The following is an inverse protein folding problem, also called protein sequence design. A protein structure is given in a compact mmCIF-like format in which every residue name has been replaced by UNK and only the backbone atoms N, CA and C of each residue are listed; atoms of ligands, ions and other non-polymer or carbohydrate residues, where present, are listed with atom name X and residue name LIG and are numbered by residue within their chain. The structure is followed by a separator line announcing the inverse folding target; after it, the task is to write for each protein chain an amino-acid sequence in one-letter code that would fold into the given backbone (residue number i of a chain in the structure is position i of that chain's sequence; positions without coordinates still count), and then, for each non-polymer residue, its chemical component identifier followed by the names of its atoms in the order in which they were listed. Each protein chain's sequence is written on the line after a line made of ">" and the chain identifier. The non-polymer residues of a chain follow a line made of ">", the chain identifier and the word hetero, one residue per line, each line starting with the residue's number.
data_IF_397407152000
#
_entry.id   IF_397407152000
#
_cell.length_a   1.000
_cell.length_b   1.000
_cell.length_c   1.000
_cell.angle_alpha   90.00
_cell.angle_beta   90.00
_cell.angle_gamma   90.00
#
_symmetry.space_group_name_H-M   'P 1'
#
loop_
_entity.id
_entity.type
_entity.pdbx_description
1 polymer ?
#
# COMPACT_ATOMS: atom_id res chain seq x y z
N UNK A 1 -4.56 -6.17 -2.81
CA UNK A 1 -3.23 -6.13 -2.83
C UNK A 1 -2.13 -5.91 -3.77
N UNK A 2 -0.96 -4.68 -4.06
CA UNK A 2 -0.41 -4.83 -5.23
C UNK A 2 1.30 -4.62 -4.34
N UNK A 3 2.17 -5.32 -5.18
CA UNK A 3 3.54 -4.95 -4.62
C UNK A 3 4.10 -3.29 -4.47
N UNK A 4 3.65 -2.37 -5.87
CA UNK A 4 3.41 -0.94 -5.92
C UNK A 4 2.71 -0.52 -6.37
N UNK A 5 2.38 0.45 -5.77
CA UNK A 5 0.87 1.57 -5.96
C UNK A 5 1.58 2.22 -6.99
N UNK A 6 0.71 2.89 -8.25
CA UNK A 6 0.95 3.93 -9.05
C UNK A 6 1.20 5.47 -8.66
N UNK A 7 0.67 5.80 -7.47
CA UNK A 7 0.62 6.99 -7.02
C UNK A 7 0.39 6.73 -5.43
N UNK A 8 2.08 7.49 -4.99
CA UNK A 8 2.14 7.24 -3.52
C UNK A 8 1.28 8.75 -3.06
N UNK A 9 0.16 8.62 -2.24
CA UNK A 9 -0.36 9.82 -1.88
C UNK A 9 -0.45 10.36 -0.01
N UNK A 10 -0.48 8.75 0.64
CA UNK A 10 0.09 8.72 1.87
C UNK A 10 1.08 7.83 2.63
N UNK A 11 2.27 7.99 2.78
CA UNK A 11 3.55 7.11 2.82
C UNK A 11 3.30 6.04 3.83
N UNK A 12 3.48 5.31 3.60
CA UNK A 12 3.42 3.73 4.25
C UNK A 12 3.70 4.11 5.65
N UNK A 13 4.76 4.42 6.13
CA UNK A 13 5.08 5.05 7.30
C UNK A 13 4.12 5.76 8.39
N UNK A 14 2.94 6.03 7.79
CA UNK A 14 1.76 6.69 8.49
C UNK A 14 0.72 6.11 8.42
N UNK A 15 0.52 4.72 8.32
CA UNK A 15 -0.40 3.85 8.10
C UNK A 15 -0.18 2.92 8.53
N UNK A 16 -0.67 2.70 10.23
CA UNK A 16 -0.86 1.90 11.12
C UNK A 16 -1.25 0.35 10.82
N UNK A 17 -2.55 0.05 10.38
CA UNK A 17 -2.94 -1.46 10.16
C UNK A 17 -3.85 -1.32 8.99
N UNK A 18 -3.87 -2.43 8.37
CA UNK A 18 -4.90 -2.66 6.97
C UNK A 18 -5.62 -3.42 7.51
N UNK A 19 -6.87 -3.50 7.60
CA UNK A 19 -8.15 -4.35 7.54
C UNK A 19 -8.99 -4.67 6.00
N UNK A 20 -9.13 -6.02 5.75
CA UNK A 20 -9.89 -6.96 4.82
C UNK A 20 -10.38 -8.03 5.50
N UNK A 21 -11.23 -8.25 4.19
CA UNK A 21 -12.04 -9.65 4.26
C UNK A 21 -11.10 -10.74 4.78
N UNK A 22 -10.36 -10.66 4.27
CA UNK A 22 -9.27 -11.66 4.44
C UNK A 22 -8.20 -11.41 5.50
N UNK A 23 -8.19 -10.33 6.14
CA UNK A 23 -7.59 -10.60 7.24
C UNK A 23 -6.92 -9.18 7.79
N UNK A 24 -6.46 -8.74 8.99
CA UNK A 24 -5.63 -7.80 9.24
C UNK A 24 -3.95 -7.73 9.41
N UNK A 25 -3.64 -6.88 8.65
CA UNK A 25 -2.15 -6.47 8.47
C UNK A 25 -2.19 -5.12 9.53
N UNK A 26 -0.44 -5.40 10.86
CA UNK A 26 -0.32 -4.18 11.32
C UNK A 26 1.11 -3.94 10.99
N UNK A 27 1.34 -2.66 10.40
CA UNK A 27 2.60 -2.31 10.21
C UNK A 27 3.50 -2.66 11.15
N UNK A 28 4.68 -3.18 10.48
CA UNK A 28 5.54 -3.76 11.29
C UNK A 28 7.00 -2.37 12.60
N UNK A 29 6.67 -1.22 11.50
CA UNK A 29 6.67 -0.14 13.03
C UNK A 29 6.32 0.19 13.86
N UNK A 30 5.02 -0.69 14.19
CA UNK A 30 4.03 -0.35 15.28
C UNK A 30 3.69 -1.55 16.18
N UNK A 31 5.05 -2.35 16.71
CA UNK A 31 4.96 -3.30 17.10
C UNK A 31 4.37 -3.53 18.52
N UNK A 32 4.18 -2.75 19.10
CA UNK A 32 3.17 -2.20 20.65
C UNK A 32 2.01 -2.88 20.16
N UNK A 33 1.26 -2.05 18.74
CA UNK A 33 -0.13 -2.31 18.65
C UNK A 33 -0.11 -3.81 18.47
N UNK A 34 0.89 -4.33 16.70
CA UNK A 34 0.97 -5.71 17.09
C UNK A 34 0.68 -6.68 18.22
N UNK A 35 1.37 -6.01 19.01
CA UNK A 35 1.15 -7.40 20.51
C UNK A 35 -0.26 -6.84 21.20
N UNK A 36 -1.07 -5.66 21.44
CA UNK A 36 -2.02 -5.85 21.85
C UNK A 36 -2.69 -6.02 21.15
N UNK A 37 -3.19 -6.23 19.55
CA UNK A 37 -4.00 -6.72 18.95
C UNK A 37 -4.08 -8.40 18.88
N UNK A 38 -3.05 -8.87 18.90
CA UNK A 38 -2.76 -10.50 19.13
C UNK A 38 -3.13 -10.66 21.02
N UNK A 39 -2.56 -10.14 21.80
CA UNK A 39 -3.22 -10.22 23.44
C UNK A 39 -4.48 -10.04 23.59
N UNK A 40 -5.33 -9.64 22.37
CA UNK A 40 -6.70 -9.21 22.06
C UNK A 40 -7.68 -10.66 21.41
N UNK A 41 -6.94 -11.40 21.15
CA UNK A 41 -7.20 -12.55 20.21
C UNK A 41 -7.50 -11.92 18.99
N UNK A 42 -7.04 -11.23 18.30
CA UNK A 42 -7.01 -10.48 16.71
C UNK A 42 -6.27 -11.63 15.87
N UNK A 43 -6.55 -12.39 15.10
CA UNK A 43 -5.71 -13.00 13.86
C UNK A 43 -5.03 -12.02 12.97
N UNK A 44 -3.62 -11.71 13.10
CA UNK A 44 -2.57 -11.25 12.18
C UNK A 44 -2.18 -11.86 11.40
N UNK A 45 -1.86 -11.12 10.13
CA UNK A 45 -1.19 -11.69 9.11
C UNK A 45 -0.34 -10.57 8.96
N UNK A 46 0.65 -10.56 7.74
CA UNK A 46 1.29 -9.77 6.98
C UNK A 46 1.10 -9.31 5.78
N UNK A 47 1.34 -7.72 5.59
CA UNK A 47 1.10 -7.11 4.71
C UNK A 47 1.33 -7.93 3.36
N UNK A 48 2.23 -8.61 3.08
CA UNK A 48 2.50 -9.50 2.09
C UNK A 48 2.23 -10.67 1.68
N UNK A 49 1.68 -11.44 2.84
CA UNK A 49 0.45 -12.11 2.52
C UNK A 49 -0.95 -11.90 2.08
N UNK A 50 -1.19 -10.63 2.61
CA UNK A 50 -2.68 -10.01 1.90
C UNK A 50 -2.27 -9.85 0.34
N UNK A 51 -1.17 -9.40 -0.22
CA UNK A 51 -0.50 -9.21 -1.56
C UNK A 51 -0.47 -10.70 -2.48
N UNK A 52 0.25 -11.72 -1.50
CA UNK A 52 -0.02 -12.66 -2.33
C UNK A 52 -1.06 -13.22 -2.56
N UNK A 53 -2.26 -13.36 -1.49
CA UNK A 53 -3.51 -13.67 -2.11
C UNK A 53 -4.21 -13.13 -2.78
N UNK A 54 -3.91 -11.84 -2.93
CA UNK A 54 -4.53 -11.00 -4.23
C UNK A 54 -4.37 -11.57 -5.49
N UNK A 55 -3.07 -11.59 -5.62
CA UNK A 55 -2.37 -11.74 -6.66
C UNK A 55 -2.68 -13.52 -6.87
N UNK A 56 -3.46 -14.51 -5.91
CA UNK A 56 -3.04 -15.63 -6.10
C UNK A 56 -4.77 -15.94 -6.84
N UNK A 57 -5.62 -14.75 -6.44
CA UNK A 57 -7.15 -14.75 -7.18
C UNK A 57 -7.15 -14.15 -8.54
N UNK A 58 -6.43 -13.09 -8.44
CA UNK A 58 -6.92 -12.26 -9.95
C UNK A 58 -5.50 -12.17 -10.62
N UNK A 59 -4.28 -13.09 -10.46
CA UNK A 59 -3.14 -13.57 -11.24
C UNK A 59 -2.32 -11.49 -11.03
N UNK A 60 -1.10 -11.86 -11.67
CA UNK A 60 0.00 -10.52 -11.86
C UNK A 60 -1.16 -9.71 -12.56
N UNK A 61 -1.07 -8.04 -12.68
CA UNK A 61 -1.41 -7.43 -13.45
C UNK A 61 -0.61 -7.30 -14.73
N UNK A 62 -0.70 -6.77 -15.91
CA UNK A 62 -0.05 -6.28 -16.83
C UNK A 62 0.18 -4.87 -16.34
N UNK A 63 1.43 -4.49 -16.50
CA UNK A 63 2.12 -3.24 -16.13
C UNK A 63 1.49 -2.13 -17.26
N UNK A 64 1.08 -1.12 -15.89
CA UNK A 64 0.29 0.17 -17.35
C UNK A 64 1.81 1.10 -18.03
N UNK A 65 1.79 1.29 -19.62
CA UNK A 65 2.37 2.01 -19.76
C UNK A 65 2.67 3.56 -19.51
N UNK A 66 3.76 4.39 -19.53
CA UNK A 66 3.15 5.71 -19.11
C UNK A 66 4.52 6.12 -20.45
N UNK A 67 4.54 7.40 -20.42
CA UNK A 67 5.05 8.44 -21.60
C UNK A 67 6.12 9.43 -20.12
N UNK A 68 7.22 9.70 -20.68
CA UNK A 68 7.63 10.66 -19.74
C UNK A 68 6.91 12.30 -19.30
N UNK A 69 5.79 12.25 -20.12
CA UNK A 69 5.33 13.67 -19.91
C UNK A 69 4.78 13.64 -18.39
N UNK A 70 4.64 14.54 -17.51
CA UNK A 70 4.13 14.35 -16.22
C UNK A 70 2.98 15.73 -16.08
N UNK A 71 2.30 14.91 -15.54
CA UNK A 71 0.49 15.60 -15.66
C UNK A 71 -0.26 15.68 -14.32
N UNK A 72 0.59 15.42 -13.87
CA UNK A 72 0.51 16.01 -12.14
C UNK A 72 1.52 15.82 -11.19
N UNK A 73 1.54 16.57 -10.17
CA UNK A 73 2.47 16.65 -8.76
C UNK A 73 1.76 16.49 -7.37
N UNK A 74 2.11 15.35 -6.79
CA UNK A 74 1.36 15.02 -5.71
C UNK A 74 2.04 15.44 -4.54
N UNK A 75 2.02 16.38 -3.54
CA UNK A 75 2.38 17.49 -2.36
C UNK A 75 1.65 16.65 -1.01
N UNK A 76 3.05 16.44 -0.15
CA UNK A 76 2.95 15.97 1.25
C UNK A 76 2.14 17.58 1.97
N UNK A 77 1.57 17.46 2.92
CA UNK A 77 1.09 18.54 3.57
C UNK A 77 1.99 19.20 4.10
N UNK A 78 3.01 19.02 4.19
CA UNK A 78 4.43 19.97 4.50
C UNK A 78 5.19 20.93 3.06
N UNK A 79 4.28 21.09 2.02
CA UNK A 79 4.55 21.27 1.11
C UNK A 79 5.77 20.77 -0.24
N UNK A 80 6.36 19.35 0.42
CA UNK A 80 7.68 18.73 -0.16
C UNK A 80 6.48 18.30 -1.37
N UNK A 81 7.53 18.03 -2.32
CA UNK A 81 6.98 17.10 -3.59
C UNK A 81 6.87 15.21 -3.30
N UNK A 82 6.16 14.82 -3.21
CA UNK A 82 5.71 13.54 -2.83
C UNK A 82 5.97 12.55 -3.84
N UNK A 83 5.25 12.54 -4.72
CA UNK A 83 5.48 11.56 -6.31
C UNK A 83 5.06 12.34 -7.76
N UNK A 84 5.04 12.12 -8.90
CA UNK A 84 4.76 12.67 -9.80
C UNK A 84 3.70 11.81 -10.83
N UNK A 85 2.20 12.09 -11.41
CA UNK A 85 1.85 11.48 -11.85
C UNK A 85 2.26 11.70 -13.51
N UNK A 86 2.62 10.81 -13.84
CA UNK A 86 3.10 10.28 -15.28
C UNK A 86 1.67 10.04 -16.74
N UNK A 87 1.60 10.92 -17.91
CA UNK A 87 0.69 10.43 -18.94
C UNK A 87 1.33 8.92 -19.27
N UNK A 88 -0.49 8.37 -19.42
CA UNK A 88 -0.44 7.17 -19.75
C UNK A 88 -0.45 7.47 -21.25
N UNK A 89 0.41 5.90 -21.78
CA UNK A 89 0.99 5.97 -23.06
C UNK A 89 -0.36 5.50 -24.07
N UNK A 90 -0.56 5.89 -25.00
CA UNK A 90 -1.75 5.51 -25.79
C UNK A 90 -1.70 3.50 -26.41
#
# INVERSE_FOLDING_TARGET
>A
MVPKVNTQVTPGKTVDVVVTDYGVAVNPRRWKLRQRLMDAGIPLCSIEELQQLAQKIVGVPEPIHYTDKVVGIVTYRDGTVMDLIHQVAD
#
